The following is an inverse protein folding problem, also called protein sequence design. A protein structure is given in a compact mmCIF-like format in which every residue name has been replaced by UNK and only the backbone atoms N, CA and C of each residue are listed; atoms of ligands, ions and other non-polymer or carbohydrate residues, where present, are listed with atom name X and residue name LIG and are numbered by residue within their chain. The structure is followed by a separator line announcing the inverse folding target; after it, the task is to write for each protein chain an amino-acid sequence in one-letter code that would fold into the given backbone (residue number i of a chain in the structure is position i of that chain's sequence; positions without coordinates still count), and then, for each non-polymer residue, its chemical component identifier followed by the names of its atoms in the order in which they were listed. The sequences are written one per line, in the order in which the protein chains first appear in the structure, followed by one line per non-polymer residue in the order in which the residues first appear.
data_IF_461681611232
#
_entry.id   IF_461681611232
#
_cell.length_a   1.000
_cell.length_b   1.000
_cell.length_c   1.000
_cell.angle_alpha   90.00
_cell.angle_beta   90.00
_cell.angle_gamma   90.00
#
_symmetry.space_group_name_H-M   'P 1'
#
loop_
_entity.id
_entity.type
_entity.pdbx_description
1 polymer ?
#
# COMPACT_ATOMS: atom_id res chain seq x y z
N UNK A 1 -35.01 -27.09 -5.56
CA UNK A 1 -34.58 -26.87 -4.38
C UNK A 1 -33.42 -28.02 -3.91
N UNK A 2 -31.97 -27.58 -3.59
CA UNK A 2 -31.43 -28.13 -2.33
C UNK A 2 -31.20 -27.62 -1.47
N UNK A 3 -31.26 -28.33 -0.15
CA UNK A 3 -31.35 -27.39 1.20
C UNK A 3 -29.65 -27.06 1.53
N UNK A 4 -29.39 -26.07 2.27
CA UNK A 4 -28.30 -25.56 2.45
C UNK A 4 -27.97 -26.07 3.81
N UNK A 5 -26.89 -27.13 3.85
CA UNK A 5 -25.53 -27.88 4.63
C UNK A 5 -25.32 -26.40 5.47
N UNK A 6 -25.54 -26.64 6.66
CA UNK A 6 -25.18 -25.45 8.12
C UNK A 6 -23.88 -25.81 7.92
N UNK A 7 -23.04 -24.76 8.34
CA UNK A 7 -22.01 -24.73 8.95
C UNK A 7 -22.06 -25.25 10.64
N UNK A 8 -20.65 -25.82 10.97
CA UNK A 8 -20.76 -26.19 12.50
C UNK A 8 -20.65 -25.53 13.14
N UNK A 9 -21.12 -25.12 14.77
CA UNK A 9 -20.97 -24.39 15.69
C UNK A 9 -19.49 -24.56 15.92
N UNK A 10 -18.66 -23.98 16.05
CA UNK A 10 -17.60 -24.21 16.83
C UNK A 10 -17.75 -23.71 18.26
N UNK A 11 -18.40 -24.58 19.01
CA UNK A 11 -18.46 -24.66 20.61
C UNK A 11 -16.82 -24.90 21.18
N UNK A 12 -16.44 -23.71 21.14
CA UNK A 12 -15.09 -23.72 22.43
C UNK A 12 -14.95 -23.61 23.61
N UNK A 13 -14.68 -24.37 24.44
CA UNK A 13 -15.34 -24.69 26.00
C UNK A 13 -14.36 -23.40 26.72
N UNK A 14 -14.39 -22.60 27.18
CA UNK A 14 -13.72 -21.83 27.75
C UNK A 14 -13.83 -22.43 29.64
N UNK A 15 -12.28 -22.48 29.51
CA UNK A 15 -11.95 -22.92 30.89
C UNK A 15 -11.41 -21.93 31.96
N UNK A 16 -12.72 -21.86 32.69
CA UNK A 16 -11.85 -20.50 33.92
C UNK A 16 -10.55 -21.36 34.76
N UNK A 17 -9.41 -20.94 34.04
CA UNK A 17 -8.23 -21.53 35.40
C UNK A 17 -7.78 -20.13 36.31
N UNK A 18 -8.01 -20.41 37.70
CA UNK A 18 -7.52 -19.82 38.31
C UNK A 18 -6.21 -18.81 38.16
N UNK A 19 -6.28 -17.08 38.21
CA UNK A 19 -5.47 -16.02 37.84
C UNK A 19 -4.48 -15.84 39.14
N UNK A 20 -3.55 -16.33 39.28
CA UNK A 20 -2.07 -16.33 39.87
C UNK A 20 -2.00 -14.64 39.80
N UNK A 21 -1.22 -14.42 40.82
CA UNK A 21 -1.40 -12.72 40.83
C UNK A 21 0.54 -12.44 40.45
N UNK A 22 1.11 -12.64 39.02
CA UNK A 22 2.31 -12.75 38.90
C UNK A 22 2.58 -11.15 38.48
N UNK A 23 3.81 -10.20 39.34
CA UNK A 23 3.92 -8.93 38.93
C UNK A 23 4.31 -9.08 37.43
N UNK A 24 4.32 -8.70 36.78
CA UNK A 24 4.70 -8.74 35.32
C UNK A 24 5.30 -7.75 34.83
N UNK A 25 6.45 -6.72 34.60
CA UNK A 25 7.32 -6.08 34.64
C UNK A 25 6.93 -5.83 33.05
N UNK A 26 6.42 -4.74 32.92
CA UNK A 26 5.95 -4.34 31.56
C UNK A 26 6.72 -3.80 30.77
N UNK A 27 7.86 -4.56 30.25
CA UNK A 27 8.19 -3.71 28.94
C UNK A 27 7.37 -2.96 27.94
N UNK A 28 7.34 -1.84 27.93
CA UNK A 28 7.21 -0.83 27.34
C UNK A 28 7.74 -1.39 26.24
N UNK A 29 7.32 -2.02 24.95
CA UNK A 29 8.01 -1.94 23.97
C UNK A 29 7.64 -1.17 22.67
N UNK A 30 7.86 0.19 22.89
CA UNK A 30 8.10 1.28 22.39
C UNK A 30 7.96 1.14 20.42
N UNK A 31 6.38 1.05 19.98
CA UNK A 31 6.43 0.75 18.92
C UNK A 31 6.79 2.04 17.97
N UNK A 32 7.91 1.51 17.20
CA UNK A 32 8.06 3.18 16.57
C UNK A 32 7.40 3.63 15.78
N UNK A 33 6.84 4.31 15.72
CA UNK A 33 5.88 5.44 14.49
C UNK A 33 6.60 5.10 13.31
N UNK A 34 5.38 5.13 12.23
CA UNK A 34 5.59 5.47 10.82
C UNK A 34 6.58 6.84 10.69
N UNK A 35 8.12 6.35 10.46
CA UNK A 35 8.67 7.98 9.88
C UNK A 35 8.01 7.74 8.61
N UNK A 36 7.37 9.68 8.75
CA UNK A 36 7.02 9.64 6.88
C UNK A 36 8.40 10.78 7.09
N UNK A 37 9.39 10.69 5.96
CA UNK A 37 10.23 11.61 5.43
C UNK A 37 9.77 12.20 4.20
N UNK A 38 9.67 13.28 4.52
CA UNK A 38 9.51 14.29 3.21
C UNK A 38 11.04 14.72 3.17
N UNK A 39 12.33 14.19 2.47
CA UNK A 39 13.73 14.47 2.59
C UNK A 39 13.61 15.09 0.59
N UNK A 40 14.77 14.98 0.49
CA UNK A 40 14.97 15.30 -1.03
C UNK A 40 14.91 14.09 -1.51
N UNK A 41 14.21 13.87 -2.56
CA UNK A 41 14.44 12.65 -3.46
C UNK A 41 15.63 12.18 -4.02
N UNK A 42 15.69 11.00 -4.16
CA UNK A 42 17.46 10.44 -4.45
C UNK A 42 17.44 10.14 -6.34
N UNK A 43 18.16 10.26 -6.99
CA UNK A 43 18.38 9.90 -8.27
C UNK A 43 17.61 8.66 -8.61
N UNK A 44 17.70 7.43 -7.53
CA UNK A 44 16.71 6.55 -7.87
C UNK A 44 15.48 6.34 -7.12
N UNK A 45 14.67 7.41 -6.52
CA UNK A 45 13.42 7.63 -6.48
C UNK A 45 13.04 8.01 -7.35
N UNK A 46 13.31 9.27 -7.99
CA UNK A 46 12.73 9.79 -9.30
C UNK A 46 13.31 9.11 -10.48
N UNK A 47 14.17 8.06 -10.63
CA UNK A 47 14.25 7.14 -11.51
C UNK A 47 13.11 6.18 -11.67
N UNK A 48 12.59 5.55 -10.32
CA UNK A 48 11.49 4.41 -10.34
C UNK A 48 10.38 5.33 -10.15
N UNK A 49 10.35 6.81 -9.77
CA UNK A 49 9.04 7.47 -9.78
C UNK A 49 8.47 7.74 -11.33
N UNK A 50 9.27 8.14 -12.37
CA UNK A 50 9.08 7.98 -13.17
C UNK A 50 8.46 6.85 -14.41
N UNK A 51 9.33 5.70 -14.19
CA UNK A 51 8.54 4.47 -14.13
C UNK A 51 7.43 4.15 -13.37
N UNK A 52 6.82 4.36 -12.69
CA UNK A 52 5.56 5.14 -12.29
C UNK A 52 4.50 5.50 -12.98
N UNK A 53 4.99 7.01 -12.77
CA UNK A 53 4.04 7.99 -14.13
C UNK A 53 4.19 7.25 -15.49
N UNK A 54 4.98 6.72 -16.10
CA UNK A 54 4.78 5.79 -17.08
C UNK A 54 3.48 5.03 -17.61
N UNK A 55 3.87 4.02 -15.86
CA UNK A 55 2.43 2.99 -16.54
C UNK A 55 1.28 3.88 -16.25
N UNK A 56 1.13 5.46 -15.12
CA UNK A 56 0.35 5.73 -14.96
C UNK A 56 -0.48 6.73 -16.61
N UNK A 57 0.24 6.92 -17.38
CA UNK A 57 -0.10 7.54 -19.17
C UNK A 57 -0.83 6.30 -19.64
N UNK A 58 -0.69 5.06 -19.18
CA UNK A 58 -1.44 4.18 -20.01
C UNK A 58 -2.28 3.11 -19.89
N UNK A 59 -2.68 3.97 -18.28
CA UNK A 59 -3.91 3.44 -17.59
C UNK A 59 -4.90 4.08 -17.72
N UNK A 60 -6.39 3.13 -17.09
CA UNK A 60 -7.46 2.89 -17.71
C UNK A 60 -8.06 4.55 -16.50
N UNK A 61 -7.59 4.50 -15.54
CA UNK A 61 -7.14 5.96 -14.75
C UNK A 61 -5.47 6.31 -14.24
N UNK A 62 -5.35 7.70 -14.16
CA UNK A 62 -3.82 7.77 -14.28
C UNK A 62 -2.89 7.56 -12.82
N UNK A 63 -3.47 6.20 -12.45
CA UNK A 63 -2.52 5.89 -11.42
C UNK A 63 -1.01 4.60 -12.07
N UNK A 64 -0.03 4.46 -11.65
CA UNK A 64 0.88 3.77 -11.90
C UNK A 64 1.75 3.43 -10.82
N UNK A 65 2.18 2.15 -10.79
CA UNK A 65 3.06 1.90 -9.56
C UNK A 65 3.90 0.89 -10.26
N UNK A 66 5.67 0.98 -9.32
CA UNK A 66 6.38 -0.10 -9.47
C UNK A 66 7.05 -0.97 -7.93
N UNK A 67 7.22 -1.61 -8.52
CA UNK A 67 7.47 -2.67 -6.66
C UNK A 67 8.80 -2.46 -7.34
N UNK A 68 9.96 -2.41 -6.20
CA UNK A 68 11.42 -2.37 -6.40
C UNK A 68 12.10 -3.05 -4.80
N UNK A 69 12.94 -4.04 -5.49
CA UNK A 69 13.50 -4.86 -3.91
C UNK A 69 15.34 -4.71 -4.78
N UNK A 70 16.04 -4.50 -3.60
CA UNK A 70 17.22 -4.29 -3.89
C UNK A 70 18.05 -3.42 -5.32
N UNK A 71 17.57 -2.37 -5.63
CA UNK A 71 17.22 -1.89 -6.90
C UNK A 71 17.04 -2.50 -8.36
N UNK A 72 16.13 -3.67 -7.70
CA UNK A 72 15.37 -4.02 -9.18
C UNK A 72 14.70 -4.49 -9.26
N UNK A 73 13.39 -3.98 -10.60
CA UNK A 73 11.70 -3.71 -10.26
C UNK A 73 11.25 -4.97 -10.33
N UNK A 74 11.01 -5.60 -9.39
CA UNK A 74 10.09 -6.63 -9.98
C UNK A 74 8.66 -6.72 -10.39
N UNK A 75 7.73 -5.62 -10.36
CA UNK A 75 6.64 -5.33 -10.88
C UNK A 75 6.34 -4.13 -11.39
N UNK A 76 5.28 -4.46 -12.37
CA UNK A 76 4.98 -3.00 -12.72
C UNK A 76 3.17 -3.08 -12.74
N UNK A 77 2.77 -2.05 -12.06
CA UNK A 77 1.37 -2.03 -12.47
C UNK A 77 0.76 -0.86 -12.55
N UNK A 78 -0.80 -1.17 -13.30
CA UNK A 78 -1.46 0.61 -13.44
C UNK A 78 -3.01 0.33 -13.30
N UNK A 79 -3.40 1.37 -13.20
CA UNK A 79 -4.84 0.94 -12.87
C UNK A 79 -5.93 0.43 -14.09
N UNK A 80 -6.39 -0.56 -14.01
CA UNK A 80 -7.11 -1.62 -15.13
C UNK A 80 -8.44 -1.49 -14.26
N UNK A 81 -8.94 -1.09 -13.94
CA UNK A 81 -10.44 -0.75 -13.54
C UNK A 81 -11.35 -0.81 -14.23
N UNK A 82 -11.39 0.13 -15.04
CA UNK A 82 -12.50 -0.41 -16.18
C UNK A 82 -12.22 -1.57 -17.38
N UNK A 83 -10.67 -1.37 -18.00
CA UNK A 83 -10.15 -2.74 -18.61
C UNK A 83 -10.49 -3.66 -18.33
N UNK A 84 -10.99 -4.66 -17.23
CA UNK A 84 -11.01 -5.62 -15.70
C UNK A 84 -12.63 -5.72 -15.37
N UNK A 85 -13.17 -4.44 -15.67
CA UNK A 85 -14.42 -4.44 -14.81
C UNK A 85 -14.39 -5.07 -13.32
N UNK A 86 -13.13 -4.32 -12.84
CA UNK A 86 -12.79 -4.49 -11.17
C UNK A 86 -12.29 -3.12 -10.41
N UNK A 87 -13.12 -2.78 -9.76
CA UNK A 87 -13.22 -1.40 -8.69
C UNK A 87 -11.49 -1.98 -8.35
N UNK A 88 -11.48 -2.80 -7.56
CA UNK A 88 -10.08 -2.98 -7.09
C UNK A 88 -8.61 -2.72 -7.51
N UNK A 89 -8.65 -2.69 -8.73
CA UNK A 89 -7.76 -3.10 -9.86
C UNK A 89 -6.90 -1.78 -10.02
N UNK A 90 -6.04 -1.23 -9.02
CA UNK A 90 -5.63 0.19 -8.76
C UNK A 90 -4.18 -0.21 -9.42
N UNK A 91 -3.61 0.46 -9.56
CA UNK A 91 -2.16 0.53 -10.36
C UNK A 91 -1.38 -0.44 -9.30
N UNK A 92 -1.49 0.22 -7.78
CA UNK A 92 -0.60 -0.48 -7.03
C UNK A 92 -0.90 -2.43 -6.21
N UNK A 93 -2.56 -2.08 -6.36
CA UNK A 93 -2.92 -3.50 -6.62
C UNK A 93 -2.49 -4.67 -7.59
N UNK A 94 -2.71 -3.93 -8.79
CA UNK A 94 -2.07 -4.81 -9.73
C UNK A 94 -0.96 -4.97 -9.79
N UNK A 95 0.06 -4.12 -9.41
CA UNK A 95 1.58 -4.40 -9.19
C UNK A 95 1.96 -5.38 -7.77
N UNK A 96 1.21 -5.57 -7.05
CA UNK A 96 1.08 -6.51 -5.85
C UNK A 96 1.02 -7.80 -6.50
N UNK A 97 -0.28 -7.90 -6.73
CA UNK A 97 -0.83 -9.13 -7.23
C UNK A 97 -0.17 -9.75 -8.83
N UNK A 98 1.00 -8.96 -9.50
CA UNK A 98 1.42 -9.49 -10.54
C UNK A 98 3.33 -9.78 -9.54
N UNK A 99 3.68 -8.94 -8.81
CA UNK A 99 4.77 -9.43 -8.19
C UNK A 99 4.52 -10.87 -7.33
N UNK A 100 3.02 -10.90 -6.21
CA UNK A 100 2.59 -12.30 -6.04
C UNK A 100 2.90 -13.81 -6.49
N UNK A 101 2.14 -13.36 -8.45
CA UNK A 101 2.47 -14.27 -8.96
C UNK A 101 3.39 -15.07 -9.89
N UNK A 102 5.01 -13.47 -9.88
CA UNK A 102 6.04 -13.93 -10.27
C UNK A 102 6.92 -14.37 -9.62
N UNK A 103 6.81 -13.76 -8.18
CA UNK A 103 8.06 -14.10 -7.15
C UNK A 103 7.68 -14.68 -5.89
N UNK A 104 5.93 -14.81 -5.28
CA UNK A 104 5.57 -14.84 -4.00
C UNK A 104 5.80 -14.30 -3.47
N UNK A 105 4.96 -14.12 -2.39
CA UNK A 105 4.82 -13.18 -1.24
C UNK A 105 6.15 -12.64 -0.33
N UNK A 106 7.52 -13.49 -0.48
CA UNK A 106 8.18 -13.37 0.18
C UNK A 106 9.25 -12.51 -0.59
N UNK A 107 8.80 -12.30 -1.36
CA UNK A 107 9.53 -10.75 -2.29
C UNK A 107 9.33 -9.61 -2.00
N UNK A 108 7.62 -9.59 -1.22
CA UNK A 108 7.35 -7.69 -1.22
C UNK A 108 7.72 -7.44 0.02
N UNK A 109 8.27 -8.36 0.91
CA UNK A 109 8.86 -8.35 2.19
C UNK A 109 9.66 -7.46 1.97
N UNK A 110 9.89 -6.21 2.37
CA UNK A 110 10.61 -4.57 2.73
C UNK A 110 11.25 -4.01 1.19
N UNK A 111 10.32 -5.02 0.47
CA UNK A 111 10.32 -4.01 -0.98
C UNK A 111 9.49 -2.63 -1.01
N UNK A 112 10.35 -1.58 -1.51
CA UNK A 112 9.84 -0.26 -1.78
C UNK A 112 8.65 -0.66 -2.88
N UNK A 113 7.46 0.78 -2.75
CA UNK A 113 6.71 0.73 -3.42
C UNK A 113 6.72 2.35 -4.05
N UNK A 114 6.58 2.06 -5.57
CA UNK A 114 6.74 3.68 -6.02
C UNK A 114 5.21 3.85 -6.70
N UNK A 115 4.57 4.97 -6.28
CA UNK A 115 3.28 4.97 -7.11
C UNK A 115 2.91 6.57 -7.63
N UNK A 116 2.09 7.14 -8.78
CA UNK A 116 2.64 8.35 -8.92
C UNK A 116 1.36 8.98 -8.25
N UNK A 117 0.60 8.01 -7.25
CA UNK A 117 -0.06 8.94 -6.52
C UNK A 117 -0.60 8.51 -5.16
N UNK A 118 -0.69 9.04 -3.96
CA UNK A 118 -0.92 8.43 -2.82
C UNK A 118 -1.51 7.94 -2.64
N UNK A 119 -1.09 6.27 -2.27
CA UNK A 119 -2.72 5.07 -2.20
C UNK A 119 -3.01 5.22 -1.23
N UNK A 120 -4.54 5.09 -1.63
CA UNK A 120 -5.82 5.08 -0.75
C UNK A 120 -5.95 4.08 0.82
N UNK A 121 -6.49 4.50 0.89
CA UNK A 121 -6.15 3.01 2.37
C UNK A 121 -6.45 1.63 2.03
N UNK A 122 -7.09 1.11 0.81
CA UNK A 122 -7.53 0.03 0.33
C UNK A 122 -6.05 -0.39 -0.07
N UNK A 123 -5.10 0.30 -0.61
CA UNK A 123 -4.11 -0.22 -1.52
C UNK A 123 -2.44 0.08 -0.29
N UNK A 124 -2.56 1.38 0.37
CA UNK A 124 -2.35 1.22 1.97
C UNK A 124 -2.32 0.12 2.56
N UNK A 125 -3.73 -0.46 2.77
CA UNK A 125 -3.47 -1.76 3.50
C UNK A 125 -2.94 -2.77 2.89
N UNK A 126 -3.02 -3.06 1.81
CA UNK A 126 -2.59 -4.38 1.05
C UNK A 126 -0.98 -4.14 1.62
N UNK A 127 -0.55 -3.25 1.07
CA UNK A 127 1.11 -2.66 1.52
C UNK A 127 1.43 -3.40 2.97
N UNK A 128 0.50 -2.67 4.05
CA UNK A 128 0.79 -3.50 5.40
C UNK A 128 0.94 -4.78 5.42
N UNK A 129 -0.32 -5.24 4.85
CA UNK A 129 -0.41 -6.87 4.87
C UNK A 129 0.88 -7.68 4.43
N UNK A 130 1.49 -7.27 3.00
CA UNK A 130 2.64 -7.55 2.49
C UNK A 130 3.82 -7.16 3.18
N UNK A 131 3.83 -6.60 4.11
CA UNK A 131 5.21 -6.21 5.19
C UNK A 131 6.67 -5.30 4.48
N UNK A 132 5.67 -4.57 3.38
CA UNK A 132 6.71 -3.80 2.88
C UNK A 132 7.19 -2.55 3.35
N UNK A 133 8.29 -2.53 2.68
CA UNK A 133 9.48 -1.71 4.00
C UNK A 133 9.36 0.16 4.03
N UNK A 134 8.95 0.38 2.18
CA UNK A 134 9.09 1.61 1.90
C UNK A 134 7.90 1.86 1.00
N UNK A 135 7.11 3.47 1.30
CA UNK A 135 6.34 3.92 -0.14
C UNK A 135 6.97 4.99 -0.24
N UNK A 136 7.20 5.12 -1.49
CA UNK A 136 7.35 6.21 -2.70
C UNK A 136 5.96 6.74 -3.00
N UNK A 137 5.72 7.80 -2.98
CA UNK A 137 4.86 8.52 -3.95
C UNK A 137 5.33 9.95 -4.29
N UNK A 138 4.19 10.19 -5.48
CA UNK A 138 4.45 11.46 -6.13
C UNK A 138 3.34 12.44 -6.05
N UNK A 139 1.88 12.62 -6.47
CA UNK A 139 1.24 13.58 -5.89
C UNK A 139 0.33 13.21 -4.21
N UNK A 140 0.16 13.97 -3.37
CA UNK A 140 -0.67 13.93 -2.01
C UNK A 140 -2.35 13.60 -2.40
N UNK A 141 -2.80 13.14 -1.18
CA UNK A 141 -4.10 12.96 -1.51
C UNK A 141 -4.80 14.30 -1.39
N UNK A 142 -4.20 15.20 -1.17
CA UNK A 142 -4.57 16.36 -0.93
C UNK A 142 -4.77 17.34 -2.27
N UNK A 143 -3.46 16.80 -2.78
CA UNK A 143 -3.16 17.46 -4.43
C UNK A 143 -4.41 16.77 -5.48
N UNK A 144 -4.79 15.40 -5.25
CA UNK A 144 -5.74 14.78 -6.04
C UNK A 144 -6.58 14.94 -5.82
N UNK A 145 -7.46 15.29 -4.69
CA UNK A 145 -8.43 15.67 -4.17
C UNK A 145 -9.37 16.63 -4.53
N UNK A 146 -7.58 18.00 -5.87
CA UNK A 146 -8.38 19.03 -6.21
C UNK A 146 -8.75 18.50 -7.60
N UNK A 147 -8.58 17.07 -7.73
CA UNK A 147 -8.92 16.91 -9.50
C UNK A 147 -10.01 15.79 -9.48
N UNK A 148 -10.41 14.80 -8.62
CA UNK A 148 -11.35 13.83 -8.55
C UNK A 148 -11.81 13.68 -7.00
N UNK A 149 -12.85 12.87 -6.76
CA UNK A 149 -13.05 12.29 -5.09
C UNK A 149 -12.17 10.96 -4.84
N UNK A 150 -11.75 11.50 -2.96
CA UNK A 150 -10.61 10.55 -2.80
C UNK A 150 -10.88 10.10 -0.96
N UNK A 151 -11.00 8.79 -1.06
CA UNK A 151 -10.77 8.98 0.65
C UNK A 151 -9.84 9.46 1.11
N UNK A 152 -10.37 10.42 1.79
CA UNK A 152 -9.20 11.50 2.34
C UNK A 152 -8.76 11.24 3.95
N UNK A 153 -8.08 10.29 3.54
CA UNK A 153 -7.53 9.22 4.83
C UNK A 153 -5.77 8.94 3.74
N UNK A 154 -4.86 9.74 4.89
CA UNK A 154 -3.49 9.65 4.50
C UNK A 154 -3.17 8.48 4.48
N UNK A 155 -1.94 7.86 3.88
CA UNK A 155 -0.92 6.87 3.75
C UNK A 155 -0.49 6.57 5.47
N UNK A 156 0.26 7.83 5.93
CA UNK A 156 0.72 8.06 6.91
C UNK A 156 -0.42 7.22 8.52
N UNK A 157 -1.89 7.93 7.92
CA UNK A 157 -2.83 7.56 8.68
C UNK A 157 -3.23 5.58 8.96
N UNK A 158 -3.03 5.30 7.72
CA UNK A 158 -3.51 4.12 7.64
C UNK A 158 -2.17 3.37 8.22
N UNK A 159 -0.81 3.47 7.88
CA UNK A 159 0.33 2.95 8.49
C UNK A 159 0.34 3.27 9.93
N UNK A 160 0.13 4.36 10.88
CA UNK A 160 -0.58 4.54 12.31
C UNK A 160 -1.09 3.21 13.19
N UNK A 161 -2.01 3.02 12.11
CA UNK A 161 -2.93 2.07 12.77
C UNK A 161 -2.28 0.78 13.25
N UNK A 162 -1.50 0.23 12.09
CA UNK A 162 -0.99 -1.12 11.72
C UNK A 162 0.41 -1.49 12.29
N UNK A 163 0.08 -2.01 13.65
CA UNK A 163 0.65 -2.54 14.86
C UNK A 163 1.85 -3.25 14.27
N UNK A 164 2.24 -3.87 13.24
CA UNK A 164 3.21 -4.94 12.66
C UNK A 164 4.03 -4.01 12.00
N UNK A 165 5.20 -4.29 11.45
CA UNK A 165 6.53 -3.88 11.33
C UNK A 165 6.24 -2.89 10.48
N UNK A 166 7.32 -1.37 10.94
CA UNK A 166 6.90 0.06 10.09
C UNK A 166 7.43 0.07 8.67
N UNK A 167 6.53 1.15 8.20
CA UNK A 167 7.70 1.41 6.97
C UNK A 167 7.41 3.15 6.58
N UNK A 168 8.59 2.85 6.41
CA UNK A 168 9.03 4.58 5.69
C UNK A 168 8.28 4.91 4.69
N UNK A 169 7.99 6.26 4.69
CA UNK A 169 6.85 6.96 3.65
C UNK A 169 7.42 8.07 3.20
N UNK A 170 7.54 8.49 1.97
CA UNK A 170 8.47 9.77 1.30
C UNK A 170 7.68 10.05 0.18
N UNK A 171 7.17 11.48 0.56
CA UNK A 171 5.97 11.77 -0.44
C UNK A 171 6.27 13.01 -1.34
N UNK A 172 5.84 13.66 -2.53
CA UNK A 172 6.33 14.63 -3.05
C UNK A 172 7.21 14.20 -4.08
N UNK A 173 7.65 13.00 -4.42
CA UNK A 173 8.49 12.74 -5.49
C UNK A 173 7.94 13.15 -6.91
N UNK A 174 8.27 14.01 -7.76
CA UNK A 174 7.76 14.91 -8.87
C UNK A 174 6.63 14.62 -9.41
N UNK A 175 5.94 15.45 -8.07
CA UNK A 175 4.39 15.49 -7.53
C UNK A 175 3.76 16.42 -8.67
N UNK A 176 4.07 17.28 -9.46
CA UNK A 176 3.63 18.08 -10.51
C UNK A 176 3.46 17.11 -12.05
N UNK A 177 4.81 16.39 -12.07
CA UNK A 177 4.64 15.48 -13.39
C UNK A 177 3.56 14.53 -13.17
N UNK A 178 3.14 14.55 -12.12
CA UNK A 178 1.85 13.03 -11.94
C UNK A 178 0.47 14.19 -11.96
N UNK A 179 0.33 15.10 -11.54
CA UNK A 179 -0.58 15.57 -11.45
C UNK A 179 -1.05 16.22 -13.10
N UNK A 180 -0.22 16.79 -13.61
CA UNK A 180 -0.05 16.76 -14.79
C UNK A 180 -0.87 15.59 -16.16
N UNK A 181 -0.66 14.64 -15.39
CA UNK A 181 -1.38 13.36 -16.32
C UNK A 181 -3.43 13.88 -15.98
N UNK A 182 -4.47 14.38 -14.88
CA UNK A 182 -5.36 15.08 -14.28
C UNK A 182 -5.86 16.27 -15.76
N UNK A 183 -5.21 17.06 -16.14
CA UNK A 183 -5.61 18.38 -16.37
C UNK A 183 -5.97 17.80 -17.89
N UNK A 184 -5.45 16.36 -18.44
CA UNK A 184 -5.96 15.96 -19.86
C UNK A 184 -7.26 15.40 -20.17
N UNK A 185 -8.05 15.42 -18.76
CA UNK A 185 -8.74 14.24 -18.51
C UNK A 185 -10.37 15.47 -18.72
#
# INVERSE_FOLDING_TARGET
MRPHAGLPDCDVPVSRRSVLAGSVATSTLAVAAPVIAFGAATEDDERFMRMAIEEARRADFPFGAVIVRDGRVLARGRNLGRSQDDPTAHGEMVAIRRCLAAHGGAALKGATLYTSGEPCAMCMGAMRWCHMGRLVFAASVQQLASKIDQIMLSSADVAATARFAPISITGGVLADMAMQLFDKR
#
